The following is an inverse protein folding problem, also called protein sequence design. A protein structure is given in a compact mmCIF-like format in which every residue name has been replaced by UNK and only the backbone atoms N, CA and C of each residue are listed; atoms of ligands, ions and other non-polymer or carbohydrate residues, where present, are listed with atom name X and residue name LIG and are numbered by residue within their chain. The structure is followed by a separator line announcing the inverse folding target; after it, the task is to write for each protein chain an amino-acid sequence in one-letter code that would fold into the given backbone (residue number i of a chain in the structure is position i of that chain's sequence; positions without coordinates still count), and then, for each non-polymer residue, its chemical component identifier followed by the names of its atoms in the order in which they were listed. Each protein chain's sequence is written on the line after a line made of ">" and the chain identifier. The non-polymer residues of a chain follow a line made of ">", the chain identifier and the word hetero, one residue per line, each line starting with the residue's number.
data_IF_984334487717
#
_entry.id   IF_984334487717
#
_cell.length_a   1.000
_cell.length_b   1.000
_cell.length_c   1.000
_cell.angle_alpha   90.00
_cell.angle_beta   90.00
_cell.angle_gamma   90.00
#
_symmetry.space_group_name_H-M   'P 1'
#
loop_
_entity.id
_entity.type
_entity.pdbx_description
1 polymer ?
#
# COMPACT_ATOMS: atom_id res chain seq x y z
N UNK A 1 3.07 -5.62 7.11
CA UNK A 1 4.60 -5.01 6.89
C UNK A 1 5.26 -6.93 6.35
N UNK A 2 5.42 -7.72 7.51
CA UNK A 2 6.33 -8.55 7.31
C UNK A 2 5.39 -10.20 6.54
N UNK A 3 4.25 -10.16 7.32
CA UNK A 3 3.42 -10.82 6.59
C UNK A 3 2.96 -10.53 5.49
N UNK A 4 2.89 -10.81 4.16
CA UNK A 4 2.48 -9.94 3.25
C UNK A 4 1.52 -10.94 2.51
N UNK A 5 1.11 -12.33 2.85
CA UNK A 5 -0.10 -12.61 1.98
C UNK A 5 -1.48 -12.12 3.18
N UNK A 6 -0.87 -11.72 4.47
CA UNK A 6 -2.22 -11.26 5.25
C UNK A 6 -2.43 -9.53 4.92
N UNK A 7 -1.14 -9.38 4.36
CA UNK A 7 -1.05 -7.70 3.46
C UNK A 7 -2.00 -7.70 2.09
N UNK A 8 -2.07 -8.79 1.26
CA UNK A 8 -2.74 -9.38 -0.10
C UNK A 8 -4.11 -9.68 0.22
N UNK A 9 -4.59 -10.19 1.37
CA UNK A 9 -5.83 -10.66 2.13
C UNK A 9 -6.20 -9.05 2.00
N UNK A 10 -5.91 -8.39 3.10
CA UNK A 10 -6.62 -6.79 3.03
C UNK A 10 -7.00 -6.17 1.74
N UNK A 11 -6.10 -5.97 0.96
CA UNK A 11 -6.64 -5.37 -0.52
C UNK A 11 -7.77 -6.44 -1.28
N UNK A 12 -7.91 -7.54 -1.11
CA UNK A 12 -9.03 -8.25 -1.92
C UNK A 12 -10.10 -8.56 -1.25
N UNK A 13 -9.98 -8.73 -0.02
CA UNK A 13 -10.58 -9.44 0.97
C UNK A 13 -11.94 -8.10 1.18
N UNK A 14 -13.38 -8.36 2.04
CA UNK A 14 -14.32 -7.89 2.23
C UNK A 14 -13.79 -7.03 3.45
N UNK A 15 -13.40 -5.88 3.60
CA UNK A 15 -13.29 -4.85 4.73
C UNK A 15 -14.48 -4.66 5.72
N UNK A 16 -13.93 -4.66 6.87
CA UNK A 16 -14.32 -4.82 8.46
C UNK A 16 -14.58 -3.10 8.72
N UNK A 17 -15.64 -1.88 8.35
CA UNK A 17 -16.04 -1.26 8.98
C UNK A 17 -16.26 -0.89 10.25
N UNK A 18 -15.39 -0.79 11.22
CA UNK A 18 -15.87 -0.71 12.25
C UNK A 18 -14.65 0.89 13.39
N UNK A 19 -14.88 1.28 14.20
CA UNK A 19 -14.63 2.20 14.91
C UNK A 19 -15.03 2.08 16.34
N UNK A 20 -14.06 1.95 17.30
CA UNK A 20 -14.02 1.79 18.77
C UNK A 20 -14.19 2.84 19.15
N UNK A 21 -13.10 4.36 18.73
CA UNK A 21 -13.19 5.11 18.84
C UNK A 21 -12.79 6.97 17.74
N UNK A 22 -12.93 7.73 18.53
CA UNK A 22 -12.30 8.84 16.74
C UNK A 22 -11.50 8.81 16.88
N UNK A 23 -10.43 7.96 17.52
CA UNK A 23 -8.59 7.18 17.12
C UNK A 23 -8.72 6.37 16.02
N UNK A 24 -9.73 5.89 16.48
CA UNK A 24 -9.53 4.33 15.66
C UNK A 24 -9.88 4.67 14.26
N UNK A 25 -9.23 3.94 13.31
CA UNK A 25 -8.64 4.46 11.98
C UNK A 25 -9.11 2.91 11.35
N UNK A 26 -9.24 1.96 11.61
CA UNK A 26 -9.67 0.45 11.23
C UNK A 26 -10.52 0.31 10.31
N UNK A 27 -11.27 0.97 10.45
CA UNK A 27 -12.49 1.18 9.27
C UNK A 27 -11.74 1.37 8.41
N UNK A 28 -10.62 2.09 8.00
CA UNK A 28 -9.78 1.87 6.15
C UNK A 28 -9.30 0.88 6.19
N UNK A 29 -9.11 0.01 7.11
CA UNK A 29 -8.43 -1.16 6.72
C UNK A 29 -6.84 -0.69 6.80
N UNK A 30 -5.80 -1.26 5.98
CA UNK A 30 -4.65 -1.06 5.33
C UNK A 30 -4.51 0.04 4.71
N UNK A 31 -5.22 1.14 4.75
CA UNK A 31 -5.23 2.95 4.13
C UNK A 31 -5.16 3.92 5.26
N UNK A 32 -4.74 4.93 4.75
CA UNK A 32 -5.13 6.04 5.45
C UNK A 32 -5.38 6.86 4.40
N UNK A 33 -5.86 7.81 5.04
CA UNK A 33 -6.48 9.43 4.48
C UNK A 33 -5.46 9.61 3.35
N UNK A 34 -4.31 9.55 3.58
CA UNK A 34 -3.34 10.15 2.80
C UNK A 34 -3.03 9.48 1.51
N UNK A 35 -3.44 7.93 1.76
CA UNK A 35 -3.17 7.34 0.50
C UNK A 35 -4.36 7.41 -0.44
N UNK A 36 -5.37 7.83 0.26
CA UNK A 36 -7.04 7.84 -0.48
C UNK A 36 -7.03 9.35 -1.20
N UNK A 37 -6.56 9.57 -0.63
CA UNK A 37 -6.10 11.53 -1.29
C UNK A 37 -5.48 11.62 -1.58
N UNK A 38 -4.13 11.38 -1.48
CA UNK A 38 -2.91 11.83 -2.89
C UNK A 38 -2.43 10.82 -3.49
N UNK A 39 -2.93 9.35 -2.96
CA UNK A 39 -2.19 8.39 -4.00
C UNK A 39 -1.20 8.05 -3.73
N UNK A 40 -0.48 8.64 -1.95
CA UNK A 40 0.25 7.87 -1.73
C UNK A 40 0.89 6.50 -1.30
N UNK A 41 1.82 6.11 -1.69
CA UNK A 41 1.88 4.19 -0.74
C UNK A 41 1.26 3.11 -1.69
N UNK A 42 0.79 3.47 -2.93
CA UNK A 42 0.03 2.88 -3.92
C UNK A 42 1.03 1.56 -4.38
N UNK A 43 2.31 2.28 -4.69
CA UNK A 43 3.27 1.17 -5.29
C UNK A 43 3.33 -0.15 -4.55
N UNK A 44 3.51 -0.23 -3.65
CA UNK A 44 3.90 -1.02 -2.26
C UNK A 44 2.50 -2.00 -2.67
N UNK A 45 0.96 -1.11 -2.81
CA UNK A 45 -0.15 -1.69 -2.53
C UNK A 45 -0.36 -2.49 -4.07
N UNK A 46 -0.25 -2.18 -5.00
CA UNK A 46 0.09 -2.89 -6.48
C UNK A 46 0.94 -3.60 -6.60
N UNK A 47 2.11 -3.65 -6.38
CA UNK A 47 3.26 -4.87 -5.91
C UNK A 47 2.89 -6.27 -5.42
N UNK A 48 2.12 -5.98 -4.13
CA UNK A 48 1.88 -7.07 -3.20
C UNK A 48 0.43 -7.15 -4.03
N UNK A 49 -0.73 -7.20 -4.63
CA UNK A 49 -1.20 -7.56 -5.60
C UNK A 49 -1.27 -8.24 -6.75
N UNK A 50 -0.11 -7.55 -7.34
CA UNK A 50 0.83 -8.43 -8.44
C UNK A 50 1.61 -9.55 -8.16
N UNK A 51 2.29 -9.29 -7.03
CA UNK A 51 2.99 -10.78 -6.13
C UNK A 51 1.90 -11.59 -5.93
N UNK A 52 0.27 -11.51 -5.35
CA UNK A 52 -0.42 -12.52 -5.22
C UNK A 52 -1.60 -12.92 -6.72
N UNK A 53 -1.49 -12.76 -7.76
CA UNK A 53 -1.83 -12.58 -8.52
C UNK A 53 -0.69 -13.33 -9.75
N UNK A 54 0.69 -13.05 -9.36
CA UNK A 54 1.69 -13.71 -10.56
C UNK A 54 2.10 -14.95 -9.97
N UNK A 55 2.05 -15.38 -8.52
CA UNK A 55 2.44 -16.30 -8.25
C UNK A 55 1.50 -17.06 -7.19
N UNK A 56 0.20 -17.41 -7.64
CA UNK A 56 -1.03 -17.85 -7.27
C UNK A 56 -0.65 -19.18 -7.15
N UNK A 57 -0.43 -19.72 -8.24
CA UNK A 57 -0.02 -21.39 -8.41
C UNK A 57 1.84 -21.56 -8.50
N UNK A 58 2.37 -22.27 -7.51
CA UNK A 58 3.55 -22.45 -7.39
C UNK A 58 4.32 -23.36 -8.91
N UNK A 59 3.10 -24.13 -9.05
CA UNK A 59 3.84 -24.95 -10.50
C UNK A 59 3.72 -24.03 -11.53
N UNK A 60 3.43 -23.13 -11.90
CA UNK A 60 3.34 -22.54 -13.01
C UNK A 60 4.53 -21.86 -13.36
N UNK A 61 5.18 -21.27 -14.46
CA UNK A 61 5.67 -20.40 -14.45
C UNK A 61 5.37 -19.15 -14.72
N UNK A 62 5.73 -18.38 -13.43
CA UNK A 62 5.68 -16.93 -13.66
C UNK A 62 5.37 -15.91 -14.93
N UNK A 63 6.31 -16.26 -16.03
CA UNK A 63 6.42 -15.38 -16.88
C UNK A 63 4.78 -15.05 -17.54
N UNK A 64 4.11 -16.75 -17.73
CA UNK A 64 3.23 -16.49 -18.25
C UNK A 64 1.91 -16.28 -17.89
N UNK A 65 2.20 -15.79 -16.40
CA UNK A 65 1.00 -14.90 -15.76
C UNK A 65 1.33 -13.41 -15.74
N UNK A 66 2.07 -12.58 -16.56
CA UNK A 66 2.46 -11.34 -16.62
C UNK A 66 1.13 -10.74 -16.80
N UNK A 67 0.29 -11.41 -18.20
CA UNK A 67 -1.03 -10.66 -18.60
C UNK A 67 -2.60 -10.76 -17.63
N UNK A 68 -2.88 -12.10 -16.64
CA UNK A 68 -2.82 -12.43 -16.03
C UNK A 68 -2.88 -11.40 -14.61
N UNK A 69 -1.98 -11.06 -13.92
CA UNK A 69 -1.33 -10.19 -13.10
C UNK A 69 -1.71 -8.57 -13.51
N UNK A 70 -1.30 -8.40 -14.46
CA UNK A 70 -2.13 -6.99 -14.89
C UNK A 70 -2.75 -6.63 -15.05
N UNK A 71 -4.08 -7.36 -15.69
CA UNK A 71 -5.78 -7.34 -15.80
C UNK A 71 -6.25 -7.90 -14.30
N UNK A 72 -5.97 -8.48 -13.20
CA UNK A 72 -5.80 -8.64 -11.82
C UNK A 72 -5.97 -6.85 -11.21
N UNK A 73 -4.81 -6.08 -11.52
CA UNK A 73 -4.54 -4.88 -10.83
C UNK A 73 -5.66 -3.91 -12.13
N UNK A 74 -6.10 -4.01 -13.22
CA UNK A 74 -6.81 -2.98 -14.07
C UNK A 74 -8.08 -3.33 -12.97
N UNK A 75 -8.60 -4.66 -12.61
CA UNK A 75 -10.02 -4.84 -12.03
C UNK A 75 -9.71 -4.37 -10.74
N UNK A 76 -8.97 -4.08 -10.01
CA UNK A 76 -8.67 -3.74 -8.95
C UNK A 76 -8.79 -2.43 -8.45
N UNK A 77 -8.20 -1.60 -9.72
CA UNK A 77 -8.34 -0.41 -10.09
C UNK A 77 -9.81 0.26 -11.06
N UNK A 78 -10.60 -0.68 -11.36
CA UNK A 78 -11.92 -0.61 -11.80
C UNK A 78 -12.35 1.15 -11.69
N UNK A 79 -13.10 1.95 -12.79
CA UNK A 79 -13.66 3.28 -12.30
C UNK A 79 -14.53 3.23 -13.66
N UNK A 80 -16.13 2.79 -13.32
CA UNK A 80 -16.49 2.87 -14.26
C UNK A 80 -16.57 3.95 -15.18
N UNK A 81 -16.86 4.25 -16.41
CA UNK A 81 -17.18 4.92 -17.44
C UNK A 81 -18.73 5.88 -17.07
N UNK A 82 -18.33 7.02 -17.14
CA UNK A 82 -20.19 7.66 -17.19
C UNK A 82 -20.84 7.36 -18.03
N UNK A 83 -22.13 7.25 -17.91
CA UNK A 83 -23.20 6.88 -18.33
C UNK A 83 -23.17 7.40 -20.02
N UNK A 84 -22.89 8.93 -19.81
CA UNK A 84 -22.21 9.28 -21.57
C UNK A 84 -21.26 9.71 -22.13
N UNK A 85 -20.16 8.76 -21.42
CA UNK A 85 -18.70 8.83 -21.45
C UNK A 85 -18.85 7.80 -23.55
N UNK A 86 -18.15 9.00 -24.49
CA UNK A 86 -17.92 8.16 -25.59
C UNK A 86 -17.29 7.32 -25.44
N UNK A 87 -17.46 5.87 -26.41
CA UNK A 87 -16.84 4.75 -26.32
C UNK A 87 -15.24 5.61 -27.18
N UNK A 88 -14.40 4.86 -25.95
CA UNK A 88 -12.91 4.79 -26.31
C UNK A 88 -12.38 4.10 -27.62
N UNK A 89 -11.52 4.07 -28.35
CA UNK A 89 -11.03 3.51 -29.43
C UNK A 89 -10.15 3.03 -28.80
N UNK A 90 -9.78 1.43 -29.63
CA UNK A 90 -8.76 0.61 -28.80
C UNK A 90 -7.33 1.36 -28.20
N UNK A 91 -7.07 2.23 -29.17
CA UNK A 91 -5.62 2.55 -28.49
C UNK A 91 -5.49 3.83 -27.35
N UNK A 92 -6.93 4.01 -27.00
CA UNK A 92 -7.17 4.75 -25.56
C UNK A 92 -6.78 4.01 -24.29
N UNK A 93 -6.57 4.32 -23.37
CA UNK A 93 -6.85 4.04 -21.88
C UNK A 93 -7.81 3.94 -21.19
N UNK A 94 -8.64 2.50 -20.92
CA UNK A 94 -9.60 2.68 -20.03
C UNK A 94 -9.77 2.58 -18.86
N UNK A 95 -10.39 2.75 -17.78
CA UNK A 95 -10.46 2.88 -16.40
C UNK A 95 -11.49 1.92 -16.15
N UNK A 96 -12.70 1.99 -16.90
CA UNK A 96 -13.86 0.58 -16.84
C UNK A 96 -13.20 -0.09 -17.36
N UNK A 97 -13.31 -1.38 -16.56
CA UNK A 97 -13.01 -3.46 -16.93
C UNK A 97 -13.75 -3.68 -16.32
N UNK A 98 -15.08 -3.64 -16.17
CA UNK A 98 -16.46 -4.38 -16.01
C UNK A 98 -16.06 -5.90 -16.88
N UNK A 99 -15.37 -5.96 -17.81
CA UNK A 99 -15.23 -7.12 -18.74
C UNK A 99 -15.02 -8.17 -17.74
N UNK A 100 -13.67 -7.94 -16.96
CA UNK A 100 -12.74 -8.74 -16.11
C UNK A 100 -13.70 -9.04 -14.76
N UNK A 101 -15.26 -8.68 -14.72
CA UNK A 101 -15.97 -9.16 -13.69
C UNK A 101 -16.15 -10.97 -13.48
N UNK A 102 -15.96 -11.67 -14.67
CA UNK A 102 -16.38 -12.85 -14.96
C UNK A 102 -14.63 -13.68 -14.46
N UNK A 103 -13.50 -12.88 -14.45
CA UNK A 103 -12.32 -13.96 -14.43
C UNK A 103 -12.02 -13.37 -12.70
N UNK A 104 -12.09 -11.97 -12.46
CA UNK A 104 -11.41 -11.23 -11.37
C UNK A 104 -13.25 -11.09 -10.53
N UNK A 105 -14.11 -11.43 -9.75
CA UNK A 105 -15.64 -11.00 -9.53
C UNK A 105 -15.00 -10.79 -7.91
N UNK A 106 -14.17 -10.64 -7.47
CA UNK A 106 -13.78 -10.50 -5.78
C UNK A 106 -12.90 -9.15 -5.91
N UNK A 107 -12.83 -8.59 -7.16
CA UNK A 107 -11.76 -7.60 -7.53
C UNK A 107 -12.67 -6.70 -7.98
N UNK A 108 -13.70 -6.54 -8.98
CA UNK A 108 -14.67 -5.70 -10.22
C UNK A 108 -16.19 -6.17 -9.81
N UNK A 109 -16.91 -5.58 -9.94
CA UNK A 109 -18.34 -5.91 -9.62
C UNK A 109 -18.74 -5.60 -11.20
N UNK A 110 -20.25 -6.53 -11.12
CA UNK A 110 -20.76 -6.40 -11.98
C UNK A 110 -21.08 -5.45 -12.70
N UNK A 111 -20.49 -3.63 -12.34
CA UNK A 111 -20.74 -2.45 -13.07
C UNK A 111 -19.85 -1.86 -12.80
N UNK A 112 -18.74 -2.35 -13.33
CA UNK A 112 -17.43 -2.37 -13.61
C UNK A 112 -16.70 -1.22 -12.03
N UNK A 113 -17.24 -1.63 -11.18
CA UNK A 113 -16.65 -0.66 -10.18
C UNK A 113 -15.39 -1.82 -9.30
N UNK A 114 -14.21 -0.85 -9.39
CA UNK A 114 -13.43 -1.81 -9.15
C UNK A 114 -12.93 -1.76 -7.57
N UNK A 115 -12.09 -2.68 -6.54
CA UNK A 115 -11.87 -3.01 -5.18
C UNK A 115 -11.69 -1.61 -4.31
N UNK A 116 -10.33 -1.33 -4.77
CA UNK A 116 -10.32 0.28 -4.12
C UNK A 116 -11.02 1.28 -4.30
N UNK A 117 -12.04 1.68 -5.65
CA UNK A 117 -13.13 2.32 -5.83
C UNK A 117 -14.21 2.35 -4.69
N UNK A 118 -14.61 0.74 -4.97
CA UNK A 118 -15.90 0.20 -3.37
C UNK A 118 -15.29 0.75 -2.01
N UNK A 119 -13.81 0.20 -1.90
CA UNK A 119 -13.73 0.62 -0.24
C UNK A 119 -13.54 1.90 -0.64
N UNK A 120 -13.14 2.68 -0.83
CA UNK A 120 -12.65 4.27 -0.11
C UNK A 120 -14.38 4.80 -0.27
N UNK A 121 -15.42 4.70 -1.44
CA UNK A 121 -16.58 4.39 -1.32
C UNK A 121 -17.43 4.23 0.35
N UNK A 122 -17.15 3.05 0.30
CA UNK A 122 -17.69 2.62 1.89
C UNK A 122 -16.94 3.57 2.93
N UNK A 123 -15.85 3.48 2.84
CA UNK A 123 -15.21 4.57 3.81
C UNK A 123 -15.63 5.76 3.87
N UNK A 124 -15.80 6.59 3.11
CA UNK A 124 -16.40 8.01 3.04
C UNK A 124 -17.78 7.68 3.26
N UNK A 125 -18.65 6.70 3.48
CA UNK A 125 -20.12 6.13 3.81
C UNK A 125 -20.32 5.60 5.12
N UNK A 126 -19.23 5.72 5.70
CA UNK A 126 -18.87 4.83 6.97
C UNK A 126 -18.88 5.75 8.02
N UNK A 127 -17.24 7.30 7.33
CA UNK A 127 -17.47 8.28 8.05
C UNK A 127 -18.48 9.13 8.08
N UNK A 128 -19.44 9.20 7.21
CA UNK A 128 -20.67 10.11 7.23
C UNK A 128 -22.04 9.39 8.28
N UNK A 129 -22.33 8.34 8.17
CA UNK A 129 -23.44 7.39 8.85
C UNK A 129 -22.35 7.64 9.90
N UNK A 130 -21.42 7.66 10.54
CA UNK A 130 -20.62 7.65 12.02
C UNK A 130 -19.92 8.73 12.99
N UNK A 131 -20.72 9.86 12.67
CA UNK A 131 -20.22 10.97 12.90
C UNK A 131 -19.49 11.27 14.12
N UNK A 132 -19.91 10.30 15.55
CA UNK A 132 -19.54 10.29 16.73
C UNK A 132 -18.22 9.08 17.23
N UNK A 133 -17.98 8.30 16.20
CA UNK A 133 -17.38 7.21 16.18
C UNK A 133 -16.06 7.53 15.19
N UNK A 134 -16.04 8.99 14.30
CA UNK A 134 -15.09 9.23 13.96
C UNK A 134 -14.64 11.07 14.23
N UNK A 135 -13.22 11.27 13.58
CA UNK A 135 -12.69 11.82 14.01
C UNK A 135 -13.33 13.44 12.53
N UNK A 136 -13.75 14.64 13.25
CA UNK A 136 -13.96 15.73 12.57
C UNK A 136 -13.11 15.93 11.33
N UNK A 137 -12.15 15.95 11.09
CA UNK A 137 -11.38 15.73 10.17
C UNK A 137 -11.69 14.76 9.21
N UNK A 138 -12.02 13.76 9.48
CA UNK A 138 -12.33 12.38 8.88
C UNK A 138 -13.50 12.61 8.09
N UNK A 139 -14.73 13.29 9.00
CA UNK A 139 -16.31 13.24 8.45
C UNK A 139 -16.56 14.44 7.64
N UNK A 140 -15.07 15.58 7.80
CA UNK A 140 -15.23 16.80 6.61
C UNK A 140 -14.87 16.05 5.16
N UNK A 141 -13.77 15.04 5.50
CA UNK A 141 -12.80 14.67 4.16
C UNK A 141 -13.78 13.86 3.34
N UNK A 142 -15.08 13.18 4.10
CA UNK A 142 -16.13 12.15 2.89
C UNK A 142 -16.58 12.86 1.89
N UNK A 143 -17.02 13.84 2.13
CA UNK A 143 -17.66 14.90 0.90
C UNK A 143 -16.71 15.01 0.17
N UNK A 144 -15.23 15.18 -0.35
CA UNK A 144 -14.37 15.47 -0.91
C UNK A 144 -13.83 14.02 -1.62
N UNK A 145 -14.21 12.88 -1.05
CA UNK A 145 -13.84 11.63 -1.18
C UNK A 145 -15.44 11.37 -2.38
N UNK A 146 -16.34 11.94 -1.92
CA UNK A 146 -17.70 11.26 -2.28
C UNK A 146 -17.67 12.58 -3.64
N UNK A 147 -17.25 13.90 -4.46
CA UNK A 147 -17.02 14.72 -5.32
C UNK A 147 -16.21 14.39 -5.97
N UNK A 148 -14.68 14.15 -5.89
CA UNK A 148 -13.56 14.17 -6.44
C UNK A 148 -12.53 13.05 -6.72
N UNK A 149 -13.02 11.98 -5.62
CA UNK A 149 -12.10 11.07 -6.21
C UNK A 149 -12.43 10.20 -7.48
N UNK A 150 -13.17 9.83 -7.67
CA UNK A 150 -13.66 8.93 -9.30
C UNK A 150 -12.66 9.60 -9.98
N UNK A 151 -12.90 11.26 -9.86
CA UNK A 151 -12.30 12.22 -11.13
C UNK A 151 -10.97 11.89 -11.08
N UNK A 152 -10.43 11.90 -9.94
CA UNK A 152 -8.58 11.98 -9.75
C UNK A 152 -8.27 10.44 -9.82
N UNK A 153 -8.77 9.54 -9.22
CA UNK A 153 -8.89 8.01 -9.14
C UNK A 153 -8.87 7.33 -10.88
N UNK A 154 -9.79 7.78 -11.65
CA UNK A 154 -9.55 7.53 -13.15
C UNK A 154 -8.45 8.01 -13.82
N UNK A 155 -7.87 9.37 -13.57
CA UNK A 155 -6.99 9.55 -13.91
C UNK A 155 -5.39 9.17 -14.07
N UNK A 156 -5.49 8.46 -12.50
CA UNK A 156 -4.10 7.70 -12.24
C UNK A 156 -4.31 6.28 -12.57
N UNK A 157 -5.32 5.75 -12.78
CA UNK A 157 -5.75 4.54 -13.56
C UNK A 157 -5.36 4.68 -14.90
N UNK A 158 -5.96 5.53 -15.94
CA UNK A 158 -5.39 5.71 -17.51
C UNK A 158 -3.62 5.86 -16.90
N UNK A 159 -3.21 6.68 -16.36
CA UNK A 159 -1.41 6.81 -16.00
C UNK A 159 -0.99 5.82 -15.36
N UNK A 160 -1.39 4.91 -15.01
CA UNK A 160 -0.88 3.62 -14.60
C UNK A 160 -0.48 3.02 -16.10
N UNK A 161 -0.93 3.05 -16.92
CA UNK A 161 -1.19 2.26 -17.91
C UNK A 161 0.26 2.72 -18.82
N UNK A 162 0.56 3.74 -19.06
CA UNK A 162 0.99 4.52 -20.04
C UNK A 162 2.39 4.14 -20.23
N UNK A 163 2.90 3.41 -21.13
CA UNK A 163 4.22 2.83 -21.51
C UNK A 163 5.65 3.83 -21.28
N UNK A 164 6.47 2.76 -20.83
CA UNK A 164 7.70 3.63 -20.39
C UNK A 164 8.33 4.48 -21.71
N UNK A 165 7.89 4.10 -23.08
CA UNK A 165 8.52 5.09 -23.86
C UNK A 165 7.62 5.83 -24.84
N UNK A 166 6.50 6.11 -23.93
CA UNK A 166 5.90 7.15 -24.46
C UNK A 166 6.31 8.94 -24.94
N UNK A 167 6.47 8.94 -26.08
CA UNK A 167 6.87 10.36 -26.09
C UNK A 167 6.92 11.61 -25.26
N UNK A 168 5.34 11.64 -24.33
CA UNK A 168 4.63 13.01 -23.92
C UNK A 168 4.95 12.37 -22.35
N UNK A 169 6.13 11.60 -22.28
CA UNK A 169 6.12 10.83 -20.16
C UNK A 169 6.44 12.14 -19.55
N UNK A 170 6.00 12.54 -18.58
CA UNK A 170 6.47 13.75 -17.68
C UNK A 170 7.25 12.40 -16.97
N UNK A 171 8.52 13.14 -16.47
CA UNK A 171 9.33 12.31 -15.38
C UNK A 171 8.80 12.76 -13.97
N UNK A 172 7.46 13.22 -13.66
CA UNK A 172 6.68 13.17 -12.47
C UNK A 172 5.62 11.76 -12.35
N UNK A 173 6.18 10.82 -13.21
CA UNK A 173 5.31 9.80 -13.52
C UNK A 173 5.50 8.59 -12.63
N UNK A 174 5.46 8.19 -11.16
CA UNK A 174 6.24 7.13 -10.45
C UNK A 174 6.08 6.31 -10.60
N UNK A 175 4.67 6.00 -11.25
CA UNK A 175 3.93 4.80 -10.73
C UNK A 175 3.54 4.03 -12.33
N UNK A 176 3.52 3.01 -12.59
CA UNK A 176 3.46 2.53 -13.70
C UNK A 176 2.82 0.75 -13.50
N UNK A 177 1.84 0.43 -14.29
CA UNK A 177 2.01 -1.34 -13.62
C UNK A 177 2.79 -1.82 -14.82
N UNK A 178 4.10 -1.38 -15.76
CA UNK A 178 5.03 -2.00 -16.13
C UNK A 178 6.13 -2.23 -15.25
N UNK A 179 6.05 -0.97 -14.57
CA UNK A 179 7.55 -1.07 -13.37
C UNK A 179 6.64 -1.97 -12.30
N UNK A 180 5.36 -2.23 -11.71
CA UNK A 180 5.22 -2.56 -10.91
C UNK A 180 5.19 -4.01 -10.85
N UNK A 181 4.92 -5.09 -12.65
CA UNK A 181 5.37 -6.24 -12.94
C UNK A 181 6.68 -6.66 -12.77
N UNK A 182 7.17 -5.76 -13.15
CA UNK A 182 9.22 -5.68 -13.61
C UNK A 182 10.09 -5.88 -12.24
N UNK A 183 9.64 -5.13 -11.16
CA UNK A 183 9.89 -5.31 -9.62
C UNK A 183 9.31 -6.53 -8.80
N UNK A 184 8.12 -7.29 -9.61
CA UNK A 184 7.20 -8.03 -9.14
C UNK A 184 8.15 -9.79 -8.84
N UNK A 185 8.44 -9.44 -10.58
CA UNK A 185 9.50 -10.38 -11.29
C UNK A 185 10.49 -10.64 -10.38
N UNK A 186 11.47 -9.76 -9.97
CA UNK A 186 12.68 -9.53 -9.05
C UNK A 186 12.55 -9.79 -7.64
N UNK A 187 11.00 -9.47 -7.06
CA UNK A 187 10.62 -9.89 -5.57
C UNK A 187 10.36 -11.36 -5.23
N UNK A 188 9.63 -11.94 -6.49
CA UNK A 188 8.96 -13.21 -6.14
C UNK A 188 7.78 -13.41 -5.41
N UNK A 189 7.27 -14.78 -4.97
CA UNK A 189 6.35 -14.92 -3.80
C UNK A 189 6.37 -14.02 -3.14
N UNK A 190 5.08 -14.26 -2.36
CA UNK A 190 4.44 -13.08 -1.22
C UNK A 190 5.09 -13.78 -0.17
N UNK A 191 5.63 -13.19 0.47
CA UNK A 191 6.35 -13.65 1.92
C UNK A 191 5.59 -13.56 3.53
N UNK A 192 5.68 -15.06 3.94
CA UNK A 192 4.94 -15.05 5.20
C UNK A 192 5.56 -15.00 6.69
N UNK A 193 7.01 -14.36 6.39
CA UNK A 193 8.29 -14.23 7.23
C UNK A 193 7.78 -13.90 8.63
N UNK A 194 8.20 -14.59 9.50
CA UNK A 194 7.98 -13.76 11.23
C UNK A 194 9.74 -13.86 11.55
N UNK A 195 10.42 -12.98 11.12
CA UNK A 195 12.20 -12.96 12.30
C UNK A 195 11.67 -12.87 13.83
N UNK A 196 12.44 -13.60 14.59
CA UNK A 196 12.47 -13.38 15.57
C UNK A 196 13.84 -12.63 15.84
N UNK A 197 13.54 -11.88 17.02
CA UNK A 197 14.95 -11.02 16.87
C UNK A 197 15.68 -11.89 17.83
N UNK A 198 17.12 -11.39 17.83
CA UNK A 198 17.65 -12.22 19.24
C UNK A 198 17.55 -11.77 20.34
N UNK A 199 17.48 -12.61 21.77
CA UNK A 199 17.64 -11.99 22.31
C UNK A 199 18.55 -10.57 23.12
N UNK A 200 19.58 -10.65 22.97
CA UNK A 200 20.48 -9.70 22.80
C UNK A 200 20.37 -8.36 22.49
N UNK A 201 19.68 -8.63 20.85
CA UNK A 201 19.38 -7.08 20.09
C UNK A 201 17.48 -6.99 20.67
N UNK A 202 16.86 -7.42 21.12
CA UNK A 202 15.79 -7.11 22.22
C UNK A 202 16.36 -6.74 23.23
N UNK A 203 17.41 -7.14 23.97
CA UNK A 203 17.54 -6.03 25.36
C UNK A 203 17.92 -4.98 24.98
N UNK A 204 18.55 -4.83 23.73
CA UNK A 204 19.02 -3.39 23.59
C UNK A 204 18.43 -2.36 22.95
N UNK A 205 16.85 -2.92 22.33
CA UNK A 205 15.85 -2.50 22.06
C UNK A 205 14.89 -1.91 23.01
N UNK A 206 14.92 -2.61 24.32
CA UNK A 206 14.18 -1.67 25.96
C UNK A 206 15.40 -1.09 26.10
N UNK A 207 16.91 -1.26 26.24
CA UNK A 207 17.73 -0.05 26.65
C UNK A 207 17.62 1.34 25.85
N UNK A 208 17.76 1.61 24.70
CA UNK A 208 17.83 2.54 24.03
C UNK A 208 16.17 2.94 23.40
N UNK A 209 15.80 2.53 23.89
CA UNK A 209 13.95 2.46 23.13
C UNK A 209 13.35 4.07 23.81
N UNK A 210 12.91 5.26 23.12
CA UNK A 210 12.86 6.21 24.03
C UNK A 210 11.03 5.38 24.48
N UNK A 211 10.83 5.86 25.41
CA UNK A 211 9.22 5.38 26.43
C UNK A 211 8.41 5.97 25.67
N UNK A 212 7.98 6.98 24.89
CA UNK A 212 7.21 7.02 24.09
C UNK A 212 6.77 6.35 23.02
N UNK A 213 7.69 5.27 22.12
CA UNK A 213 7.80 4.94 21.30
C UNK A 213 7.33 3.51 21.63
N UNK A 214 6.10 2.82 20.99
CA UNK A 214 5.85 1.48 22.02
C UNK A 214 7.17 0.68 20.98
N UNK A 215 7.08 -0.53 21.64
CA UNK A 215 7.97 -1.66 21.69
C UNK A 215 7.90 -1.99 20.54
N UNK A 216 6.86 -2.53 19.62
CA UNK A 216 6.95 -3.21 18.72
C UNK A 216 6.58 -2.28 17.34
N UNK A 217 6.65 -1.08 17.82
CA UNK A 217 6.92 -0.64 16.42
C UNK A 217 8.30 -0.84 16.09
N UNK A 218 9.73 -0.60 17.32
CA UNK A 218 10.72 -0.54 16.71
C UNK A 218 11.20 -2.41 16.54
N UNK A 219 10.49 -3.36 17.00
CA UNK A 219 10.91 -4.56 16.56
C UNK A 219 10.43 -4.96 15.37
N UNK A 220 8.90 -4.68 14.84
CA UNK A 220 8.58 -4.31 13.32
C UNK A 220 10.10 -3.52 12.70
N UNK A 221 10.11 -2.57 12.63
CA UNK A 221 11.28 -1.81 12.16
C UNK A 221 12.71 -2.76 12.00
N UNK A 222 12.97 -3.44 13.06
CA UNK A 222 14.25 -3.74 13.28
C UNK A 222 14.12 -5.23 11.94
N UNK A 223 12.91 -6.08 12.58
CA UNK A 223 12.48 -7.29 11.64
C UNK A 223 12.11 -6.78 10.38
N UNK A 224 11.74 -5.70 9.86
CA UNK A 224 11.49 -5.68 8.20
C UNK A 224 13.03 -4.91 7.45
N UNK A 225 13.85 -4.37 8.22
CA UNK A 225 15.11 -4.24 7.95
C UNK A 225 15.94 -5.77 7.46
N UNK A 226 16.34 -6.50 8.37
CA UNK A 226 16.19 -7.47 8.45
C UNK A 226 15.90 -8.77 7.24
N UNK A 227 15.09 -8.61 7.30
CA UNK A 227 13.79 -9.03 5.88
C UNK A 227 14.11 -8.62 4.43
N UNK A 228 14.85 -7.34 4.39
CA UNK A 228 14.69 -6.69 3.18
C UNK A 228 15.96 -6.18 3.31
N UNK A 229 16.78 -6.30 3.61
CA UNK A 229 17.92 -5.86 3.61
C UNK A 229 19.19 -6.51 2.46
N UNK A 230 19.11 -5.72 1.44
CA UNK A 230 20.32 -6.18 0.24
C UNK A 230 21.53 -6.60 0.68
N UNK A 231 22.61 -7.66 -0.31
CA UNK A 231 23.81 -7.64 0.50
C UNK A 231 24.45 -6.88 -0.21
N UNK A 232 24.34 -5.53 -1.39
CA UNK A 232 24.87 -4.45 -1.53
C UNK A 232 24.65 -3.19 -1.37
N UNK A 233 23.75 -3.14 -0.47
CA UNK A 233 23.29 -2.07 0.15
C UNK A 233 23.10 -2.07 1.98
N UNK A 234 23.55 -1.21 2.78
CA UNK A 234 23.36 -1.37 3.60
C UNK A 234 22.15 -0.06 4.42
N UNK A 235 21.16 0.09 3.17
CA UNK A 235 20.55 0.57 3.23
C UNK A 235 19.09 -0.01 2.75
N UNK A 236 17.83 0.10 3.33
CA UNK A 236 16.70 -0.85 3.11
C UNK A 236 15.61 0.61 3.03
N UNK A 237 14.61 0.57 1.50
CA UNK A 237 13.66 1.16 1.42
C UNK A 237 12.52 1.04 2.71
N UNK A 238 11.91 2.26 3.05
CA UNK A 238 11.09 2.16 4.59
C UNK A 238 9.87 3.07 3.38
N UNK A 239 8.79 1.99 3.34
CA UNK A 239 7.52 2.70 2.86
C UNK A 239 6.81 3.40 3.76
N UNK A 240 6.86 4.32 4.51
CA UNK A 240 6.29 5.08 5.52
C UNK A 240 5.04 5.04 6.19
N UNK A 241 4.73 5.08 4.83
CA UNK A 241 2.62 5.65 4.24
C UNK A 241 2.36 4.24 4.82
N UNK A 242 2.98 3.05 4.13
CA UNK A 242 2.68 1.71 4.43
C UNK A 242 2.68 1.24 6.32
N UNK A 243 3.67 2.10 6.62
CA UNK A 243 4.19 1.91 7.72
C UNK A 243 2.57 2.40 8.81
N UNK A 244 2.27 3.58 8.19
CA UNK A 244 1.14 4.50 8.82
C UNK A 244 -0.24 3.23 8.97
N UNK A 245 -0.13 2.60 7.74
CA UNK A 245 -1.40 2.29 6.83
C UNK A 245 -1.74 0.22 7.80
N UNK A 246 -0.12 0.18 8.55
CA UNK A 246 -0.46 -0.97 8.97
C UNK A 246 -0.44 -0.76 10.78
N UNK A 247 0.04 0.26 10.96
CA UNK A 247 -0.38 0.32 12.33
C UNK A 247 -1.39 1.17 12.36
N UNK A 248 -2.53 1.27 11.40
CA UNK A 248 -3.66 1.90 11.87
C UNK A 248 -3.80 3.39 12.30
N UNK A 249 -2.71 3.99 12.01
CA UNK A 249 -2.42 5.70 12.17
C UNK A 249 -0.87 6.22 11.89
N UNK A 250 -1.63 7.52 11.39
CA UNK A 250 -0.47 8.62 11.09
C UNK A 250 0.72 8.66 12.67
N UNK A 251 0.59 8.06 13.33
CA UNK A 251 1.41 8.09 14.54
C UNK A 251 2.92 7.85 14.09
N UNK A 252 2.79 6.54 13.65
CA UNK A 252 4.20 6.00 13.07
C UNK A 252 5.43 7.30 12.87
N UNK A 253 4.56 7.62 11.63
CA UNK A 253 5.45 8.64 10.57
C UNK A 253 5.42 9.97 11.37
N UNK A 254 4.36 10.83 12.23
CA UNK A 254 4.40 11.94 12.45
C UNK A 254 5.02 11.84 14.25
N UNK A 255 5.20 10.44 14.90
CA UNK A 255 4.90 10.84 16.05
C UNK A 255 6.43 10.11 16.60
N UNK A 256 6.11 8.32 16.63
CA UNK A 256 7.36 7.28 16.53
C UNK A 256 8.56 7.79 15.99
N UNK A 257 8.39 7.68 14.56
CA UNK A 257 9.50 7.40 13.37
C UNK A 257 10.36 8.46 13.54
N UNK A 258 10.13 9.90 14.14
CA UNK A 258 11.01 11.13 14.39
C UNK A 258 11.51 11.12 15.26
N UNK A 259 11.22 10.37 16.56
CA UNK A 259 11.56 10.38 18.08
C UNK A 259 12.46 9.21 18.09
N UNK A 260 12.48 8.27 17.54
CA UNK A 260 13.59 6.91 17.48
C UNK A 260 15.22 7.57 17.23
N UNK A 261 15.81 7.40 18.04
CA UNK A 261 17.48 8.03 17.94
C UNK A 261 18.42 7.08 16.69
N UNK A 262 19.38 7.60 16.57
CA UNK A 262 20.35 7.14 15.74
C UNK A 262 20.90 5.74 16.13
N UNK A 263 21.03 5.82 17.84
CA UNK A 263 21.26 4.67 18.24
C UNK A 263 20.51 3.40 18.04
N UNK A 264 19.73 3.58 17.42
CA UNK A 264 18.68 2.60 16.79
C UNK A 264 18.65 2.30 15.43
N UNK A 265 18.21 3.41 14.98
CA UNK A 265 18.13 3.57 13.65
C UNK A 265 18.77 5.12 12.84
N UNK A 266 19.50 4.76 11.64
CA UNK A 266 19.63 6.31 10.85
C UNK A 266 18.76 6.27 9.81
N UNK A 267 18.13 8.01 9.26
CA UNK A 267 17.01 7.64 7.96
C UNK A 267 17.49 8.74 7.40
N UNK A 268 17.00 8.70 6.05
CA UNK A 268 17.12 9.87 5.14
C UNK A 268 15.50 10.43 5.15
N UNK A 269 15.86 11.59 4.90
CA UNK A 269 14.47 12.73 4.38
C UNK A 269 13.54 11.52 3.93
N UNK A 270 12.27 11.44 4.28
CA UNK A 270 11.43 11.17 3.72
C UNK A 270 10.83 11.62 2.42
N UNK A 271 10.32 11.22 0.77
CA UNK A 271 9.67 11.97 0.10
C UNK A 271 8.68 11.10 -0.12
N UNK A 272 7.60 11.80 -0.17
CA UNK A 272 6.45 11.01 -0.50
C UNK A 272 5.98 9.57 -0.23
N UNK A 273 6.03 9.71 1.17
CA UNK A 273 5.86 8.51 1.65
C UNK A 273 6.89 7.50 1.83
N UNK A 274 7.97 7.45 1.41
CA UNK A 274 8.81 6.65 1.47
C UNK A 274 10.61 6.91 1.82
N UNK A 275 10.92 6.61 2.52
CA UNK A 275 12.29 7.07 3.29
C UNK A 275 13.57 5.49 2.98
N UNK A 276 14.54 6.09 2.95
CA UNK A 276 15.69 4.85 3.73
C UNK A 276 16.17 5.31 4.39
N UNK A 277 16.35 4.09 5.23
CA UNK A 277 17.03 3.91 6.60
C UNK A 277 17.76 2.51 6.89
N UNK A 278 18.85 2.67 7.95
CA UNK A 278 19.39 1.70 8.43
C UNK A 278 19.58 1.43 9.51
N UNK A 279 19.84 0.08 9.96
CA UNK A 279 20.01 -0.17 11.58
C UNK A 279 21.26 0.39 11.64
N UNK A 280 21.60 0.99 13.04
CA UNK A 280 22.69 0.99 13.82
C UNK A 280 23.38 -0.18 14.44
N UNK A 281 24.73 -0.66 13.41
CA UNK A 281 25.69 -1.46 13.46
C UNK A 281 26.02 -1.83 15.17
N UNK A 282 26.03 -1.21 16.25
CA UNK A 282 25.90 -1.50 17.67
C UNK A 282 24.29 -2.19 17.92
N UNK A 283 23.53 -1.57 17.22
CA UNK A 283 22.02 -2.31 17.72
C UNK A 283 22.07 -3.67 17.10
N UNK A 284 22.52 -4.39 16.25
CA UNK A 284 22.58 -5.97 15.97
C UNK A 284 24.53 -6.90 16.26
N UNK A 285 25.05 -6.39 15.90
CA UNK A 285 26.61 -6.68 16.10
C UNK A 285 26.41 -6.75 17.77
N UNK A 286 26.55 -8.26 17.97
CA UNK A 286 26.99 -9.00 19.40
C UNK A 286 28.57 -8.74 19.42
N UNK A 287 29.10 -8.01 20.44
CA UNK A 287 30.18 -7.45 21.18
C UNK A 287 30.65 -8.29 21.60
#
# INVERSE_FOLDING_TARGET
>A
MLNEIEEFRAYTELPIYRATSKRDTTYMGRFTLDMILNFNGLARVLTILARGYLFADPDENPRDKIDYARQALCAWCSVPDKKKASPKEDWQFKSDFKELHGEFPELVDENGVGWFCRHVHNIARFMKNNPDSVSKTAYDKADIIDKEFDAAWRKKVVQFQVPIFSQGTSGAWILRFDDVLADVLELGSLRNNSIDLPDGVLKRIEELRPVKVPLEVIRILVAYYLANKQEDSEWVVLPVTNFDAFFGSTMFSKKWLPTIPESIILRKKERLGVARYRLNPALVNEK
#
